data_IF_637902524091
#
_entry.id   IF_637902524091
#
_cell.length_a   1.000
_cell.length_b   1.000
_cell.length_c   1.000
_cell.angle_alpha   90.00
_cell.angle_beta   90.00
_cell.angle_gamma   90.00
#
_symmetry.space_group_name_H-M   'P 1'
#
loop_
_entity.id
_entity.type
_entity.pdbx_description
1 polymer ?
#
# COMPACT_ATOMS: atom_id res chain seq x y z
N UNK A 1 -7.90 1.50 21.30
CA UNK A 1 -6.72 3.17 20.62
C UNK A 1 -5.47 2.04 20.97
N UNK A 2 -4.65 1.73 21.00
CA UNK A 2 -3.62 0.74 20.53
C UNK A 2 -2.60 1.19 19.69
N UNK A 3 -1.51 2.59 20.06
CA UNK A 3 -0.76 3.07 19.58
C UNK A 3 0.33 1.86 19.26
N UNK A 4 1.27 0.95 18.30
CA UNK A 4 1.91 0.11 18.58
C UNK A 4 3.34 0.89 19.50
N UNK A 5 3.70 0.13 20.81
CA UNK A 5 4.68 0.52 21.31
C UNK A 5 6.45 0.39 21.04
N UNK A 6 6.34 0.03 19.78
CA UNK A 6 7.57 -0.55 18.76
C UNK A 6 7.95 0.64 17.16
N UNK A 7 6.84 1.28 17.08
CA UNK A 7 6.51 2.03 15.56
C UNK A 7 7.80 2.74 14.83
N UNK A 8 8.24 3.18 14.27
CA UNK A 8 9.17 3.86 13.82
C UNK A 8 8.71 5.24 14.30
N UNK A 9 9.90 5.97 14.94
CA UNK A 9 9.90 7.59 15.38
C UNK A 9 8.71 8.50 14.61
N UNK A 10 8.14 9.39 15.39
CA UNK A 10 6.88 9.67 14.83
C UNK A 10 7.38 10.82 13.52
N UNK A 11 8.59 11.24 13.91
CA UNK A 11 8.94 12.52 12.71
C UNK A 11 9.61 11.37 11.71
N UNK A 12 10.19 10.36 11.51
CA UNK A 12 9.85 9.50 10.35
C UNK A 12 8.55 8.65 9.69
N UNK A 13 8.05 8.58 10.34
CA UNK A 13 6.83 8.34 9.49
C UNK A 13 5.85 9.34 9.01
N UNK A 14 5.74 10.73 9.37
CA UNK A 14 5.77 12.01 9.06
C UNK A 14 6.57 12.67 8.01
N UNK A 15 7.68 12.08 7.47
CA UNK A 15 8.66 12.18 6.78
C UNK A 15 8.64 11.17 5.57
N UNK A 16 8.00 9.86 5.82
CA UNK A 16 7.51 9.15 4.79
C UNK A 16 6.08 9.27 4.17
N UNK A 17 5.03 9.10 5.39
CA UNK A 17 3.99 9.93 4.36
C UNK A 17 3.69 11.26 3.98
N UNK A 18 4.75 12.87 3.95
CA UNK A 18 4.87 13.87 3.45
C UNK A 18 5.87 13.45 2.00
N UNK A 19 7.02 13.07 1.94
CA UNK A 19 7.51 12.04 0.77
C UNK A 19 6.71 11.51 -0.02
N UNK A 20 5.69 10.90 0.06
CA UNK A 20 4.92 10.00 -1.01
C UNK A 20 4.47 11.08 -2.08
N UNK A 21 3.62 11.60 -1.44
CA UNK A 21 2.67 13.02 -2.52
C UNK A 21 3.96 13.86 -3.05
N UNK A 22 5.08 14.25 -2.54
CA UNK A 22 5.76 15.43 -2.77
C UNK A 22 6.91 14.87 -3.85
N UNK A 23 7.37 12.86 -3.68
CA UNK A 23 7.74 12.06 -4.89
C UNK A 23 7.00 12.26 -6.11
N UNK A 24 5.49 11.82 -5.89
CA UNK A 24 4.91 12.04 -6.77
C UNK A 24 4.61 13.28 -7.67
N UNK A 25 4.59 14.28 -7.01
CA UNK A 25 4.81 15.61 -7.62
C UNK A 25 6.25 16.13 -8.56
N UNK A 26 7.51 15.38 -7.39
CA UNK A 26 8.66 15.78 -8.69
C UNK A 26 8.27 14.70 -9.84
N UNK A 27 8.22 13.49 -9.75
CA UNK A 27 7.77 12.80 -10.93
C UNK A 27 6.65 13.13 -12.20
N UNK A 28 5.40 13.99 -11.41
CA UNK A 28 4.58 14.73 -12.63
C UNK A 28 4.87 16.02 -12.97
N UNK A 29 6.14 16.41 -12.35
CA UNK A 29 6.67 17.50 -13.15
C UNK A 29 7.37 17.29 -14.29
N UNK A 30 7.89 16.09 -14.30
CA UNK A 30 8.90 15.72 -15.62
C UNK A 30 8.40 15.30 -16.28
N UNK A 31 6.88 15.23 -16.44
CA UNK A 31 6.03 15.26 -17.52
C UNK A 31 5.58 13.58 -18.26
N UNK A 32 6.34 12.62 -17.36
CA UNK A 32 6.38 11.08 -17.60
C UNK A 32 5.42 10.04 -17.46
N UNK A 33 4.27 10.73 -17.01
CA UNK A 33 2.89 10.19 -16.39
C UNK A 33 1.51 10.58 -16.93
N UNK A 34 1.17 9.71 -17.77
CA UNK A 34 -0.70 9.88 -17.71
C UNK A 34 -1.35 9.43 -16.66
N UNK A 35 -1.45 10.31 -16.11
CA UNK A 35 -2.19 10.10 -14.71
C UNK A 35 -3.66 9.79 -14.75
N UNK A 36 -4.29 8.11 -14.93
CA UNK A 36 -5.49 7.77 -15.49
C UNK A 36 -5.86 7.57 -13.85
N UNK A 37 -7.15 8.37 -13.29
CA UNK A 37 -7.17 7.83 -12.19
C UNK A 37 -9.04 7.56 -11.98
N UNK A 38 -9.06 6.72 -11.69
CA UNK A 38 -10.66 5.81 -11.71
C UNK A 38 -11.74 6.78 -11.22
N UNK A 39 -13.13 6.79 -11.44
CA UNK A 39 -13.82 7.48 -10.64
C UNK A 39 -14.15 7.71 -9.11
N UNK A 40 -14.19 8.60 -8.64
CA UNK A 40 -13.65 9.14 -6.94
C UNK A 40 -14.35 8.42 -6.14
N UNK A 41 -15.67 8.11 -6.56
CA UNK A 41 -16.28 6.69 -5.39
C UNK A 41 -15.51 5.56 -5.18
N UNK A 42 -15.02 4.62 -6.54
CA UNK A 42 -14.04 4.03 -6.26
C UNK A 42 -12.79 3.91 -5.41
N UNK A 43 -12.26 5.26 -5.65
CA UNK A 43 -11.06 5.13 -5.00
C UNK A 43 -11.56 5.45 -3.66
N UNK A 44 -12.35 6.29 -2.74
CA UNK A 44 -12.97 5.99 -1.74
C UNK A 44 -13.05 4.70 -0.95
N UNK A 45 -14.00 3.81 -1.87
CA UNK A 45 -14.33 2.48 -1.34
C UNK A 45 -12.88 1.81 -1.62
N UNK A 46 -12.11 2.05 -2.08
CA UNK A 46 -10.81 0.82 -2.50
C UNK A 46 -10.07 1.63 -1.26
N UNK A 47 -9.94 2.81 -0.58
CA UNK A 47 -9.46 3.44 0.27
C UNK A 47 -9.57 2.72 1.60
N UNK A 48 -10.88 2.88 2.00
CA UNK A 48 -11.25 2.75 3.13
C UNK A 48 -11.37 0.93 2.89
N UNK A 49 -11.64 0.04 2.23
CA UNK A 49 -11.14 -1.14 2.22
C UNK A 49 -9.66 -1.24 2.36
N UNK A 50 -8.84 -0.90 2.59
CA UNK A 50 -7.43 -1.10 2.25
C UNK A 50 -7.04 -0.60 3.51
N UNK A 51 -7.75 0.13 4.20
CA UNK A 51 -7.25 0.95 5.29
C UNK A 51 -7.98 0.34 6.26
N UNK A 52 -9.05 -0.63 6.25
CA UNK A 52 -9.45 -1.90 7.32
C UNK A 52 -8.99 -2.95 7.36
N UNK A 53 -8.37 -3.31 6.19
CA UNK A 53 -7.41 -4.52 6.01
C UNK A 53 -6.21 -4.18 6.22
N UNK A 54 -5.77 -2.94 6.23
CA UNK A 54 -3.90 -3.14 7.04
C UNK A 54 -4.46 -2.83 8.37
N UNK A 55 -5.47 -2.03 8.89
CA UNK A 55 -5.56 -2.56 10.43
C UNK A 55 -6.20 -3.89 10.80
N UNK A 56 -6.32 -4.85 10.43
CA UNK A 56 -7.07 -5.86 10.49
C UNK A 56 -5.87 -7.08 10.58
N UNK A 57 -4.60 -6.98 9.73
CA UNK A 57 -3.52 -6.91 9.14
C UNK A 57 -2.56 -6.76 10.64
N UNK A 58 -2.59 -5.77 11.18
CA UNK A 58 -1.57 -5.08 12.24
C UNK A 58 -0.36 -4.28 12.05
N UNK A 59 -0.60 -3.80 10.18
CA UNK A 59 0.43 -3.73 9.56
C UNK A 59 0.10 -3.31 8.26
N UNK A 60 1.08 -2.79 7.91
CA UNK A 60 0.89 -2.03 5.80
C UNK A 60 2.05 -2.80 5.12
N UNK A 61 1.85 -3.43 3.79
CA UNK A 61 2.50 -3.44 2.95
C UNK A 61 4.22 -3.44 3.32
N UNK A 62 4.31 -1.84 2.98
CA UNK A 62 5.56 -0.94 3.40
C UNK A 62 6.12 -1.17 4.35
N UNK A 63 5.35 -1.52 5.60
CA UNK A 63 6.00 -1.98 6.99
C UNK A 63 6.49 -3.39 7.32
N UNK A 64 5.40 -4.61 6.68
CA UNK A 64 6.18 -5.33 7.02
C UNK A 64 7.14 -6.07 5.88
N UNK A 65 6.86 -5.16 4.38
CA UNK A 65 8.04 -5.51 3.54
C UNK A 65 9.48 -4.54 4.25
N UNK A 66 9.43 -3.37 4.15
CA UNK A 66 10.47 -2.48 4.13
C UNK A 66 11.39 -3.26 5.59
N UNK A 67 10.67 -3.07 6.99
CA UNK A 67 11.30 -3.21 7.94
C UNK A 67 11.10 -4.88 8.25
N UNK A 68 9.92 -5.76 7.99
CA UNK A 68 10.05 -7.22 8.34
C UNK A 68 10.62 -7.60 7.72
N UNK A 69 10.78 -7.27 6.64
CA UNK A 69 11.90 -8.60 5.31
C UNK A 69 13.11 -8.36 5.48
N UNK A 70 13.89 -7.05 6.26
CA UNK A 70 15.39 -6.81 6.81
C UNK A 70 15.32 -7.51 7.76
N UNK A 71 14.64 -7.83 8.88
CA UNK A 71 14.70 -8.68 10.23
C UNK A 71 14.97 -10.14 9.82
N UNK A 72 14.58 -10.67 8.81
CA UNK A 72 14.38 -11.86 8.32
C UNK A 72 13.14 -12.58 8.86
N UNK A 73 12.39 -11.97 9.42
CA UNK A 73 10.97 -12.70 9.64
C UNK A 73 10.56 -13.57 9.20
N UNK A 74 10.45 -15.45 8.98
CA UNK A 74 9.80 -15.69 8.13
C UNK A 74 7.94 -15.39 8.11
N UNK A 75 7.38 -14.97 9.31
CA UNK A 75 6.23 -14.50 9.72
C UNK A 75 5.79 -13.02 8.50
N UNK A 76 6.53 -12.20 8.60
CA UNK A 76 6.80 -10.81 8.15
C UNK A 76 6.58 -11.28 6.25
N UNK A 77 7.68 -12.17 6.02
CA UNK A 77 7.26 -12.80 4.39
C UNK A 77 6.76 -13.10 4.28
N UNK A 78 5.45 -14.23 4.60
CA UNK A 78 4.69 -14.65 4.45
C UNK A 78 3.37 -13.88 4.43
N UNK A 79 3.07 -12.61 5.35
CA UNK A 79 2.41 -11.73 4.97
C UNK A 79 2.43 -10.87 3.81
N UNK A 80 3.56 -10.28 3.68
CA UNK A 80 4.30 -9.55 2.33
C UNK A 80 3.48 -10.74 0.93
N UNK A 81 3.90 -11.90 0.77
CA UNK A 81 3.67 -12.80 -0.20
C UNK A 81 2.36 -13.22 -0.09
N UNK A 82 1.52 -12.86 0.81
CA UNK A 82 -0.18 -13.51 1.02
C UNK A 82 -0.23 -11.80 0.41
N UNK A 83 -0.07 -10.96 0.52
CA UNK A 83 -0.55 -9.49 0.16
C UNK A 83 -0.65 -9.38 -0.99
N UNK A 84 0.67 -9.86 -1.62
CA UNK A 84 1.05 -9.67 -3.24
C UNK A 84 0.04 -10.62 -4.07
N UNK A 85 -0.23 -11.74 -3.60
CA UNK A 85 -0.56 -12.89 -3.70
C UNK A 85 -2.32 -12.02 -4.17
N UNK A 86 -2.77 -12.20 -3.14
CA UNK A 86 -4.37 -11.26 -3.31
C UNK A 86 -4.47 -9.99 -4.51
N UNK A 87 -2.93 -9.12 -4.34
CA UNK A 87 -3.22 -8.25 -5.03
C UNK A 87 -2.93 -9.05 -6.62
N UNK A 88 -2.59 -9.38 -7.02
CA UNK A 88 -1.93 -10.90 -8.47
C UNK A 88 -3.84 -11.10 -8.51
N UNK A 89 -4.11 -11.86 -7.63
CA UNK A 89 -5.86 -12.59 -7.86
C UNK A 89 -6.83 -11.80 -8.21
N UNK A 90 -6.58 -10.62 -7.60
CA UNK A 90 -7.83 -9.20 -7.87
C UNK A 90 -7.67 -9.22 -9.32
N UNK A 91 -6.39 -8.67 -9.77
CA UNK A 91 -5.93 -8.14 -11.13
C UNK A 91 -6.54 -9.33 -11.92
N UNK A 92 -6.12 -10.28 -11.77
CA UNK A 92 -6.41 -11.60 -12.24
C UNK A 92 -7.87 -12.00 -12.91
N UNK A 93 -8.48 -11.81 -11.97
CA UNK A 93 -9.94 -11.67 -11.56
C UNK A 93 -10.46 -10.15 -12.57
N UNK A 94 -10.17 -9.27 -12.76
CA UNK A 94 -10.91 -8.51 -12.73
C UNK A 94 -10.64 -8.59 -14.33
N UNK A 95 -9.36 -9.09 -14.88
CA UNK A 95 -9.12 -9.40 -16.27
C UNK A 95 -10.23 -10.62 -16.73
N UNK A 96 -9.91 -11.30 -16.23
CA UNK A 96 -10.70 -12.93 -16.36
C UNK A 96 -12.44 -11.98 -16.76
N UNK A 97 -12.28 -11.40 -16.15
CA UNK A 97 -14.26 -10.32 -15.95
C UNK A 97 -14.35 -9.51 -17.43
N UNK A 98 -12.99 -8.86 -17.48
CA UNK A 98 -13.24 -8.34 -18.81
C UNK A 98 -13.63 -6.68 -18.03
N UNK A 99 -13.10 -6.67 -16.99
CA UNK A 99 -13.51 -5.32 -16.44
C UNK A 99 -12.33 -4.28 -16.74
N UNK A 100 -10.72 -4.54 -17.10
CA UNK A 100 -9.62 -3.54 -17.59
C UNK A 100 -9.44 -4.95 -18.64
N UNK A 101 -9.29 -4.26 -19.49
CA UNK A 101 -9.08 -4.57 -20.55
C UNK A 101 -7.65 -3.45 -21.35
#
# INVERSE_FOLDING_TARGET
>A
MGLADNGAPRGIATAFILGLPLGALIVSLRGAIDASFPGPSLLVVAGLLVGFGTRLGSGCTSGHGVCGVSRLSLRSVLATALFMASGFATVAIMRLAGWVA
#
